data_IF_826610718431
#
_entry.id   IF_826610718431
#
_cell.length_a   1.000
_cell.length_b   1.000
_cell.length_c   1.000
_cell.angle_alpha   90.00
_cell.angle_beta   90.00
_cell.angle_gamma   90.00
#
_symmetry.space_group_name_H-M   'P 1'
#
loop_
_entity.id
_entity.type
_entity.pdbx_description
1 polymer ?
#
# COMPACT_ATOMS: atom_id res chain seq x y z
N UNK A 1 11.14 -11.28 7.58
CA UNK A 1 10.09 -11.55 7.82
C UNK A 1 9.64 -13.05 6.88
N UNK A 2 9.28 -13.94 8.01
CA UNK A 2 8.76 -14.96 7.31
C UNK A 2 6.98 -15.19 7.08
N UNK A 3 6.71 -15.43 6.07
CA UNK A 3 5.18 -15.73 5.67
C UNK A 3 4.68 -16.69 5.33
N UNK A 4 3.55 -17.23 5.41
CA UNK A 4 2.61 -18.47 4.65
C UNK A 4 2.69 -18.50 3.25
N UNK A 5 2.60 -16.86 3.15
CA UNK A 5 1.60 -16.24 1.41
C UNK A 5 2.79 -15.24 0.93
N UNK A 6 2.89 -14.90 0.14
CA UNK A 6 2.94 -13.52 -0.68
C UNK A 6 2.59 -12.54 -0.17
N UNK A 7 2.97 -11.28 0.59
CA UNK A 7 2.56 -10.50 1.03
C UNK A 7 1.46 -9.92 -0.20
N UNK A 8 0.12 -9.46 0.15
CA UNK A 8 -0.78 -8.66 -0.69
C UNK A 8 -0.19 -7.06 -0.56
N UNK A 9 -0.81 -6.52 -1.60
CA UNK A 9 -0.38 -4.84 -1.55
C UNK A 9 0.28 -4.09 -0.17
N UNK A 10 -1.19 -4.23 1.05
CA UNK A 10 -1.32 -3.98 1.82
C UNK A 10 -0.29 -4.14 3.01
N UNK A 11 0.06 -5.92 3.16
CA UNK A 11 0.52 -6.34 3.65
C UNK A 11 2.38 -6.45 3.68
N UNK A 12 2.76 -5.85 1.84
CA UNK A 12 3.42 -5.12 1.56
C UNK A 12 4.16 -4.21 2.05
N UNK A 13 3.19 -3.09 1.52
CA UNK A 13 3.17 -1.73 2.45
C UNK A 13 3.99 -0.93 3.79
N UNK A 14 3.50 -2.53 4.41
CA UNK A 14 3.35 -2.77 6.07
C UNK A 14 5.30 -2.79 6.12
N UNK A 15 5.73 -3.78 5.07
CA UNK A 15 6.80 -4.32 5.48
C UNK A 15 7.94 -3.00 4.97
N UNK A 16 7.49 -2.45 4.28
CA UNK A 16 8.52 -1.29 3.50
C UNK A 16 8.34 -0.34 4.62
N UNK A 17 6.89 0.29 5.25
CA UNK A 17 6.96 1.33 6.53
C UNK A 17 7.93 0.68 7.85
N UNK A 18 8.02 -0.95 7.92
CA UNK A 18 8.66 -1.29 9.10
C UNK A 18 10.04 -1.49 8.54
N UNK A 19 10.76 -1.21 7.52
CA UNK A 19 12.25 -1.47 7.24
C UNK A 19 12.49 -2.29 7.34
N UNK A 20 11.75 -3.65 6.66
CA UNK A 20 12.10 -4.89 6.49
C UNK A 20 12.57 -5.45 5.70
N UNK A 21 14.05 -5.93 5.53
CA UNK A 21 14.78 -6.10 4.67
C UNK A 21 14.44 -7.09 3.65
N UNK A 22 14.25 -8.22 4.07
CA UNK A 22 13.93 -9.51 3.17
C UNK A 22 12.93 -10.20 3.73
N UNK A 23 11.85 -10.78 3.16
CA UNK A 23 10.69 -11.95 3.29
C UNK A 23 11.19 -13.22 2.43
N UNK A 24 10.32 -13.72 3.39
CA UNK A 24 10.47 -15.32 2.32
C UNK A 24 8.93 -15.79 2.54
N UNK A 25 8.71 -16.30 1.69
CA UNK A 25 7.20 -16.56 1.85
C UNK A 25 7.06 -18.43 1.45
N UNK A 26 5.86 -19.03 1.46
CA UNK A 26 5.81 -20.30 0.84
C UNK A 26 4.66 -20.33 -0.15
N UNK A 27 3.72 -19.74 -0.52
CA UNK A 27 2.27 -19.60 -1.45
C UNK A 27 2.84 -18.76 -2.10
N UNK A 28 2.28 -18.26 -3.21
CA UNK A 28 1.91 -17.34 -4.46
C UNK A 28 0.84 -16.39 -4.08
N UNK A 29 0.87 -15.46 -4.52
CA UNK A 29 -0.68 -14.38 -4.92
C UNK A 29 -1.88 -15.17 -5.73
N UNK A 30 -0.97 -16.04 -6.77
CA UNK A 30 -1.33 -16.97 -7.32
C UNK A 30 -2.61 -18.21 -6.70
N UNK A 31 -1.63 -18.86 -5.70
CA UNK A 31 -2.20 -19.92 -5.00
C UNK A 31 -3.64 -18.83 -4.04
N UNK A 32 -3.10 -17.90 -3.75
CA UNK A 32 -4.22 -17.14 -2.87
C UNK A 32 -5.65 -16.72 -3.61
N UNK A 33 -5.36 -16.53 -5.23
CA UNK A 33 -6.18 -16.02 -6.09
C UNK A 33 -7.05 -17.59 -6.57
N UNK A 34 -6.38 -18.68 -6.37
CA UNK A 34 -6.96 -19.84 -7.36
C UNK A 34 -8.16 -20.29 -5.65
N UNK A 35 -7.21 -19.84 -4.32
CA UNK A 35 -8.07 -20.17 -3.08
C UNK A 35 -9.39 -19.21 -2.81
N UNK A 36 -9.59 -18.08 -3.68
CA UNK A 36 -10.65 -17.00 -3.93
C UNK A 36 -10.07 -15.88 -2.83
N UNK A 37 -9.31 -15.63 -2.91
CA UNK A 37 -8.64 -14.13 -2.10
C UNK A 37 -8.05 -13.17 -3.71
N UNK A 38 -8.25 -11.79 -3.02
CA UNK A 38 -8.25 -10.78 -3.99
C UNK A 38 -7.03 -10.56 -4.17
N UNK A 39 -5.84 -11.25 -3.43
CA UNK A 39 -4.58 -10.24 -3.30
C UNK A 39 -4.23 -9.95 -4.77
N UNK A 40 -4.44 -11.31 -6.02
CA UNK A 40 -4.26 -10.38 -6.93
C UNK A 40 -4.71 -9.44 -7.88
N UNK A 41 -6.29 -9.03 -7.61
CA UNK A 41 -6.99 -8.35 -7.97
C UNK A 41 -6.45 -6.85 -7.81
N UNK A 42 -6.25 -6.98 -6.32
CA UNK A 42 -5.54 -5.38 -5.91
C UNK A 42 -4.64 -5.13 -6.10
N UNK A 43 -3.30 -6.27 -6.50
CA UNK A 43 -2.15 -5.74 -7.60
C UNK A 43 -2.27 -5.28 -8.73
N UNK A 44 -3.22 -6.02 -9.30
CA UNK A 44 -3.77 -5.55 -10.89
C UNK A 44 -4.11 -4.24 -10.94
N UNK A 45 -4.88 -3.63 -10.09
CA UNK A 45 -5.23 -2.23 -9.73
C UNK A 45 -4.21 -1.30 -9.52
N UNK A 46 -3.02 -1.13 -9.53
CA UNK A 46 -1.82 -0.26 -9.25
C UNK A 46 -1.08 -0.21 -10.36
N UNK A 47 -1.47 -1.24 -12.24
CA UNK A 47 -1.08 -1.16 -13.11
C UNK A 47 -2.05 -0.91 -14.30
N UNK A 48 -3.23 -0.86 -14.03
CA UNK A 48 -4.25 0.14 -14.74
C UNK A 48 -4.35 1.06 -14.80
N UNK A 49 -5.13 1.57 -16.27
CA UNK A 49 -5.28 3.07 -16.21
C UNK A 49 -6.53 3.74 -14.85
N UNK A 50 -6.43 5.26 -14.59
CA UNK A 50 -7.47 5.24 -13.54
C UNK A 50 -8.69 5.49 -13.82
N UNK A 51 -8.84 5.92 -14.77
CA UNK A 51 -10.15 5.50 -15.62
C UNK A 51 -10.58 4.39 -15.47
N UNK A 52 -9.83 3.37 -15.83
CA UNK A 52 -10.09 1.82 -15.38
C UNK A 52 -10.22 1.17 -14.09
N UNK A 53 -9.10 2.11 -13.09
CA UNK A 53 -9.42 1.80 -12.08
C UNK A 53 -10.83 1.74 -11.15
N UNK A 54 -11.33 0.59 -10.25
CA UNK A 54 -12.71 -0.21 -9.97
C UNK A 54 -12.62 0.92 -8.79
N UNK A 55 -11.74 0.91 -7.39
CA UNK A 55 -12.02 2.25 -7.12
C UNK A 55 -11.82 3.73 -7.71
N UNK A 56 -13.03 4.50 -7.51
CA UNK A 56 -12.79 6.09 -7.51
C UNK A 56 -12.14 6.77 -6.48
N UNK A 57 -11.19 7.47 -7.09
CA UNK A 57 -10.92 8.34 -5.54
C UNK A 57 -11.35 10.13 -6.27
N UNK A 58 -11.88 10.27 -5.17
CA UNK A 58 -12.17 12.15 -5.36
C UNK A 58 -11.19 12.47 -4.83
N UNK A 59 -10.86 13.93 -5.54
CA UNK A 59 -9.93 14.82 -4.45
C UNK A 59 -10.42 15.85 -4.36
N UNK A 60 -10.89 16.26 -2.83
CA UNK A 60 -11.16 17.57 -2.61
C UNK A 60 -10.59 18.62 -1.72
N UNK A 61 -11.11 19.88 -1.63
CA UNK A 61 -10.31 20.59 -0.40
C UNK A 61 -8.77 20.12 -0.34
N UNK A 62 -7.90 20.33 -1.66
CA UNK A 62 -6.73 20.38 -1.72
C UNK A 62 -6.00 21.18 -1.34
N UNK A 63 -5.79 22.36 -1.27
CA UNK A 63 -5.54 23.41 -0.76
C UNK A 63 -5.32 23.57 0.67
N UNK A 64 -6.29 23.30 1.63
CA UNK A 64 -6.49 23.02 2.95
C UNK A 64 -5.98 21.56 3.51
N UNK A 65 -6.13 20.74 2.69
CA UNK A 65 -5.26 19.34 2.64
C UNK A 65 -3.84 19.74 3.33
N UNK A 66 -3.57 20.42 2.20
CA UNK A 66 -1.85 20.79 2.23
C UNK A 66 -1.67 20.98 3.45
N UNK A 67 -2.26 21.98 4.56
CA UNK A 67 -2.29 22.26 5.81
C UNK A 67 -1.68 21.63 6.74
N UNK A 68 -2.11 20.21 6.44
CA UNK A 68 -1.42 19.27 7.49
C UNK A 68 0.00 19.05 6.88
N UNK A 69 0.04 19.17 5.95
CA UNK A 69 2.32 18.91 5.57
C UNK A 69 2.84 20.05 5.71
N UNK A 70 2.01 21.12 6.02
CA UNK A 70 2.75 22.83 5.94
C UNK A 70 3.03 22.62 7.89
N UNK A 71 2.39 22.11 8.42
CA UNK A 71 2.35 21.72 10.13
C UNK A 71 3.44 20.74 10.28
N UNK A 72 3.17 19.60 9.62
CA UNK A 72 4.01 18.32 9.58
C UNK A 72 5.72 19.11 9.54
N UNK A 73 6.00 20.06 8.32
CA UNK A 73 7.09 20.51 8.01
C UNK A 73 7.56 21.56 9.20
N UNK A 74 7.00 22.43 9.83
CA UNK A 74 7.08 23.48 10.73
C UNK A 74 7.36 22.87 12.00
N UNK A 75 6.69 21.94 12.22
CA UNK A 75 7.37 20.97 13.45
C UNK A 75 8.35 20.82 13.73
N UNK A 76 9.59 21.24 14.69
CA UNK A 76 10.92 21.09 14.87
C UNK A 76 10.44 19.60 15.70
N UNK A 77 9.96 18.77 16.09
CA UNK A 77 9.98 17.51 17.35
C UNK A 77 9.52 16.74 16.07
N UNK A 78 9.70 16.65 14.89
CA UNK A 78 8.92 15.70 13.73
C UNK A 78 9.82 14.48 13.55
N UNK A 79 9.54 13.01 14.09
CA UNK A 79 10.46 12.16 13.89
C UNK A 79 9.77 11.60 12.48
N UNK A 80 11.11 11.16 11.58
CA UNK A 80 11.02 10.94 10.43
C UNK A 80 10.67 9.23 10.18
N UNK A 81 9.55 8.74 9.51
CA UNK A 81 9.36 7.29 9.42
C UNK A 81 10.04 7.01 8.26
#
# INVERSE_FOLDING_TARGET
MYTSCEPCPMCLAAVYWSRIEKIYYACSRYDAADAGFDDKIIYDEFVVPEEEKKLKLFHLLHEEGKEVFSQWNSNPQKIMY
#
